data_IF_308698679113
#
_entry.id   IF_308698679113
#
_cell.length_a   1.000
_cell.length_b   1.000
_cell.length_c   1.000
_cell.angle_alpha   90.00
_cell.angle_beta   90.00
_cell.angle_gamma   90.00
#
_symmetry.space_group_name_H-M   'P 1'
#
loop_
_entity.id
_entity.type
_entity.pdbx_description
1 polymer ?
#
# COMPACT_ATOMS: atom_id res chain seq x y z
N UNK A 1 11.43 9.54 -8.57
CA UNK A 1 10.13 10.62 -8.59
C UNK A 1 9.01 9.50 -8.65
N UNK A 2 9.49 8.53 -9.21
CA UNK A 2 8.32 7.56 -9.10
C UNK A 2 8.22 6.70 -7.64
N UNK A 3 9.01 6.47 -7.34
CA UNK A 3 8.73 5.77 -5.73
C UNK A 3 8.22 6.44 -4.84
N UNK A 4 8.19 7.72 -4.62
CA UNK A 4 7.93 9.02 -3.61
C UNK A 4 6.70 9.00 -3.93
N UNK A 5 6.21 9.00 -5.49
CA UNK A 5 4.51 8.73 -5.67
C UNK A 5 3.73 7.53 -5.90
N UNK A 6 4.70 6.46 -5.66
CA UNK A 6 3.86 5.17 -5.20
C UNK A 6 3.83 5.05 -4.28
N UNK A 7 4.87 5.34 -2.94
CA UNK A 7 4.46 5.32 -1.53
C UNK A 7 3.59 6.04 -1.13
N UNK A 8 3.39 7.49 -1.43
CA UNK A 8 2.22 8.41 -1.17
C UNK A 8 0.76 7.91 -1.38
N UNK A 9 0.72 6.95 -3.24
CA UNK A 9 -0.49 6.60 -3.03
C UNK A 9 -0.83 5.25 -2.66
N UNK A 10 0.00 4.58 -2.02
CA UNK A 10 0.18 3.32 -1.50
C UNK A 10 -0.47 3.79 0.25
N UNK A 11 -0.40 4.95 0.53
CA UNK A 11 -0.58 5.12 2.01
C UNK A 11 -2.04 5.71 2.02
N UNK A 12 -2.43 6.08 0.67
CA UNK A 12 -4.04 6.86 0.27
C UNK A 12 -5.00 5.77 0.38
N UNK A 13 -4.27 4.94 -0.55
CA UNK A 13 -4.95 3.44 -0.77
C UNK A 13 -5.12 2.24 0.58
N UNK A 14 -4.23 2.38 0.81
CA UNK A 14 -4.22 1.47 2.62
C UNK A 14 -5.35 2.33 3.46
N UNK A 15 -5.21 3.39 3.29
CA UNK A 15 -6.32 4.13 4.35
C UNK A 15 -8.02 3.74 3.88
N UNK A 16 -7.87 3.81 2.37
CA UNK A 16 -9.47 3.87 1.60
C UNK A 16 -9.92 2.44 1.86
N UNK A 17 -8.66 1.24 1.83
CA UNK A 17 -9.56 -0.34 1.79
C UNK A 17 -9.59 -0.67 3.35
N UNK A 18 -8.28 -0.09 4.04
CA UNK A 18 -9.01 0.02 5.51
C UNK A 18 -10.31 0.30 5.91
N UNK A 19 -11.05 1.36 5.54
CA UNK A 19 -11.96 2.21 5.69
C UNK A 19 -13.21 1.26 5.07
N UNK A 20 -12.84 0.70 3.72
CA UNK A 20 -13.92 -0.37 3.23
C UNK A 20 -14.26 -1.70 4.08
N UNK A 21 -12.69 -1.94 4.22
CA UNK A 21 -13.12 -2.97 5.50
C UNK A 21 -13.80 -3.41 6.44
N UNK A 22 -13.56 -2.02 7.29
CA UNK A 22 -14.39 -1.99 8.70
C UNK A 22 -15.60 -1.93 8.04
N UNK A 23 -16.09 -0.79 7.06
CA UNK A 23 -17.56 -0.77 6.65
C UNK A 23 -18.25 -2.00 6.33
N UNK A 24 -17.49 -2.85 5.63
CA UNK A 24 -17.89 -4.35 5.21
C UNK A 24 -18.19 -5.39 6.25
N UNK A 25 -17.51 -5.68 7.43
CA UNK A 25 -17.21 -6.01 8.03
C UNK A 25 -18.05 -5.52 9.04
N UNK A 26 -19.11 -4.59 9.28
CA UNK A 26 -19.99 -3.74 10.15
C UNK A 26 -19.38 -3.35 11.60
N UNK A 27 -18.20 -3.73 11.50
CA UNK A 27 -17.07 -3.20 12.68
C UNK A 27 -17.16 -1.65 12.71
N UNK A 28 -16.74 -1.34 13.95
CA UNK A 28 -15.96 -0.05 14.71
C UNK A 28 -14.62 0.35 13.96
N UNK A 29 -14.49 1.23 13.18
CA UNK A 29 -13.56 1.71 12.41
C UNK A 29 -12.79 2.21 13.53
N UNK A 30 -11.70 1.57 13.51
CA UNK A 30 -10.70 2.00 14.20
C UNK A 30 -9.34 2.68 13.76
N UNK A 31 -9.14 3.86 13.73
CA UNK A 31 -7.81 4.24 12.81
C UNK A 31 -6.35 3.42 13.11
N UNK A 32 -6.36 3.05 14.92
CA UNK A 32 -4.84 2.73 14.87
C UNK A 32 -4.32 1.46 14.18
N UNK A 33 -5.82 0.08 13.86
CA UNK A 33 -5.55 -0.69 13.30
C UNK A 33 -5.24 -0.72 12.25
N UNK A 34 -5.96 0.11 11.29
CA UNK A 34 -5.57 0.96 10.01
C UNK A 34 -4.54 1.18 9.69
N UNK A 35 -3.97 2.14 10.37
CA UNK A 35 -3.17 2.33 10.11
C UNK A 35 -1.88 1.38 10.39
N UNK A 36 -1.26 0.27 11.45
CA UNK A 36 -0.82 -0.52 11.72
C UNK A 36 -1.00 -1.84 9.95
N UNK A 37 -2.12 -1.51 9.78
CA UNK A 37 -2.47 -2.91 8.47
C UNK A 37 -1.90 -1.99 6.99
N UNK A 38 -1.78 -0.65 7.29
CA UNK A 38 -1.34 -0.21 5.90
C UNK A 38 0.21 0.34 5.69
N UNK A 39 0.40 0.43 7.24
CA UNK A 39 2.01 0.07 7.16
C UNK A 39 2.57 -0.95 6.59
N UNK A 40 1.98 -2.29 7.23
CA UNK A 40 2.20 -3.88 6.65
C UNK A 40 2.09 -3.93 5.20
N UNK A 41 1.12 -3.45 4.82
CA UNK A 41 0.56 -3.27 3.13
C UNK A 41 1.57 -2.55 2.47
N UNK A 42 2.10 -1.50 2.83
CA UNK A 42 2.92 -0.22 2.38
C UNK A 42 4.47 -1.24 2.17
N UNK A 43 5.09 -2.05 3.28
CA UNK A 43 5.75 -3.06 2.98
C UNK A 43 6.44 -3.97 1.84
N UNK A 44 4.87 -4.99 1.98
CA UNK A 44 4.65 -5.68 1.46
C UNK A 44 4.69 -5.36 -0.07
N UNK A 45 3.97 -4.01 -0.43
CA UNK A 45 4.02 -3.48 -1.93
C UNK A 45 5.38 -2.84 -2.43
N UNK A 46 6.29 -2.46 -1.49
CA UNK A 46 7.33 -2.19 -1.74
C UNK A 46 8.47 -3.15 -2.11
N UNK A 47 8.17 -4.35 -1.33
CA UNK A 47 8.72 -5.90 -2.08
C UNK A 47 8.74 -6.33 -3.14
N UNK A 48 7.58 -6.41 -3.28
CA UNK A 48 6.58 -7.07 -4.54
C UNK A 48 7.05 -5.85 -5.47
N UNK A 49 7.09 -4.77 -5.37
CA UNK A 49 7.59 -3.84 -6.66
C UNK A 49 9.23 -3.78 -7.01
N UNK A 50 10.12 -4.03 -6.15
CA UNK A 50 11.66 -4.51 -6.04
C UNK A 50 11.50 -5.93 -6.81
N UNK A 51 10.89 -6.80 -6.60
CA UNK A 51 10.68 -8.15 -7.68
C UNK A 51 10.01 -8.35 -8.21
N UNK A 52 9.01 -7.51 -8.69
CA UNK A 52 8.10 -7.54 -9.97
C UNK A 52 8.47 -6.56 -10.96
N UNK A 53 9.38 -5.51 -10.54
CA UNK A 53 9.83 -4.81 -11.51
C UNK A 53 10.82 -6.07 -12.42
N UNK A 54 9.86 -5.84 -13.69
CA UNK A 54 11.46 -6.44 -14.68
C UNK A 54 12.88 -5.62 -15.01
N UNK A 55 13.66 -6.11 -14.08
CA UNK A 55 14.78 -5.37 -14.95
C UNK A 55 15.16 -4.58 -15.94
N UNK A 56 14.70 -3.38 -16.29
CA UNK A 56 14.62 -2.90 -17.96
C UNK A 56 16.00 -2.90 -18.41
N UNK A 57 16.02 -3.30 -19.02
CA UNK A 57 16.98 -3.97 -20.35
C UNK A 57 17.59 -2.74 -20.85
N UNK A 58 19.12 -2.29 -20.24
CA UNK A 58 19.44 -1.11 -20.89
C UNK A 58 19.65 -1.31 -22.43
N UNK A 59 18.75 -0.57 -22.69
CA UNK A 59 18.69 -0.27 -24.02
C UNK A 59 19.93 1.06 -24.43
N UNK A 60 21.03 0.97 -24.52
CA UNK A 60 21.69 2.18 -25.29
C UNK A 60 21.65 2.01 -26.51
#
# INVERSE_FOLDING_TARGET
MKYIVTMFWAMILGQVVGYLGSALTGGQYDFTVTAQLSFLVGIIVIVVANVCVPKKAKHN
#
